data_IF_790065110071
#
_entry.id   IF_790065110071
#
_cell.length_a   1.000
_cell.length_b   1.000
_cell.length_c   1.000
_cell.angle_alpha   90.00
_cell.angle_beta   90.00
_cell.angle_gamma   90.00
#
_symmetry.space_group_name_H-M   'P 1'
#
loop_
_entity.id
_entity.type
_entity.pdbx_description
1 polymer ?
#
# COMPACT_ATOMS: atom_id res chain seq x y z
N UNK A 1 -183.79 -123.63 5.90
CA UNK A 1 -184.59 -124.98 6.22
C UNK A 1 -186.45 -125.14 6.37
N UNK A 2 -187.50 -125.80 5.47
CA UNK A 2 -188.96 -126.00 5.89
C UNK A 2 -189.26 -126.99 4.65
N UNK A 3 -189.76 -128.20 4.94
CA UNK A 3 -190.61 -129.12 4.56
C UNK A 3 -191.95 -128.33 4.99
N UNK A 4 -193.52 -129.25 4.50
CA UNK A 4 -193.34 -130.48 3.49
C UNK A 4 -194.98 -130.18 3.11
N UNK A 5 -195.34 -130.97 1.71
CA UNK A 5 -196.22 -132.14 2.09
C UNK A 5 -196.07 -133.00 0.56
N UNK A 6 -195.93 -134.02 1.27
CA UNK A 6 -196.36 -135.56 0.55
C UNK A 6 -195.73 -135.56 -0.54
N UNK A 7 -194.16 -135.79 -0.84
CA UNK A 7 -193.09 -136.25 -1.08
C UNK A 7 -192.51 -136.86 -0.27
N UNK A 8 -192.04 -138.44 -0.74
CA UNK A 8 -191.24 -138.78 -0.13
C UNK A 8 -189.65 -138.71 -0.27
N UNK A 9 -189.27 -137.62 0.83
CA UNK A 9 -188.39 -137.08 0.92
C UNK A 9 -188.55 -136.72 2.47
N UNK A 10 -188.06 -137.52 3.66
CA UNK A 10 -188.25 -137.48 5.05
C UNK A 10 -188.11 -135.81 5.72
N UNK A 11 -188.11 -135.65 6.46
CA UNK A 11 -188.48 -133.96 7.19
C UNK A 11 -186.80 -133.40 7.34
N UNK A 12 -185.76 -134.10 7.42
CA UNK A 12 -183.95 -133.85 6.52
C UNK A 12 -184.09 -133.06 5.80
N UNK A 13 -184.68 -133.50 4.24
CA UNK A 13 -184.79 -133.03 2.98
C UNK A 13 -184.90 -131.97 2.32
N UNK A 14 -186.16 -131.23 2.30
CA UNK A 14 -187.05 -129.90 2.22
C UNK A 14 -186.17 -128.67 3.64
N UNK A 15 -185.55 -129.77 4.30
CA UNK A 15 -185.02 -128.81 5.23
C UNK A 15 -183.56 -128.55 4.63
N UNK A 16 -182.72 -129.14 4.23
CA UNK A 16 -182.02 -129.14 3.44
C UNK A 16 -182.43 -128.23 2.41
N UNK A 17 -183.11 -128.56 1.52
CA UNK A 17 -183.31 -127.90 0.32
C UNK A 17 -183.64 -126.27 0.52
N UNK A 18 -184.84 -125.74 2.21
CA UNK A 18 -184.83 -124.50 2.51
C UNK A 18 -183.48 -123.76 3.01
N UNK A 19 -182.62 -124.68 3.29
CA UNK A 19 -181.36 -124.27 3.78
C UNK A 19 -180.67 -123.44 2.61
N UNK A 20 -181.00 -123.50 1.34
CA UNK A 20 -180.33 -122.92 -0.12
C UNK A 20 -181.15 -122.19 -0.58
N UNK A 21 -182.61 -121.42 -0.12
CA UNK A 21 -182.95 -120.25 -0.64
C UNK A 21 -182.53 -119.19 -0.16
N UNK A 22 -181.48 -118.34 -1.36
CA UNK A 22 -181.03 -116.77 -1.08
C UNK A 22 -179.54 -116.89 -0.58
N UNK A 23 -178.75 -117.92 -0.82
CA UNK A 23 -177.11 -118.44 -0.85
C UNK A 23 -176.86 -117.75 -2.47
N UNK A 24 -175.88 -116.88 -2.52
CA UNK A 24 -175.38 -116.13 -3.72
C UNK A 24 -174.47 -116.75 -4.33
N UNK A 25 -174.34 -116.69 -5.63
CA UNK A 25 -173.58 -117.71 -6.59
C UNK A 25 -172.20 -116.88 -6.42
N UNK A 26 -171.24 -118.09 -6.61
CA UNK A 26 -169.66 -118.12 -6.99
C UNK A 26 -168.87 -116.89 -7.60
N UNK A 27 -169.86 -116.01 -8.05
CA UNK A 27 -169.09 -115.03 -9.00
C UNK A 27 -170.14 -113.64 -8.93
N UNK A 28 -170.41 -112.71 -7.53
CA UNK A 28 -170.29 -111.79 -7.62
C UNK A 28 -169.33 -110.88 -7.58
N UNK A 29 -169.49 -109.50 -7.90
CA UNK A 29 -168.65 -108.34 -7.67
C UNK A 29 -169.60 -107.28 -6.77
N UNK A 30 -168.64 -106.44 -6.07
CA UNK A 30 -168.75 -105.21 -5.27
C UNK A 30 -168.16 -104.02 -6.08
N UNK A 31 -169.09 -102.96 -6.06
CA UNK A 31 -168.86 -101.26 -6.61
C UNK A 31 -167.62 -101.12 -5.12
N UNK A 32 -166.88 -100.54 -5.45
CA UNK A 32 -165.56 -99.43 -4.71
C UNK A 32 -166.36 -98.84 -4.09
N UNK A 33 -165.42 -98.45 -2.63
CA UNK A 33 -166.07 -97.69 -1.25
C UNK A 33 -165.91 -95.93 -1.55
N UNK A 34 -167.07 -95.18 -1.39
CA UNK A 34 -167.11 -93.65 -2.13
C UNK A 34 -167.00 -93.14 -0.69
N UNK A 35 -166.94 -91.63 -0.41
CA UNK A 35 -167.53 -90.98 0.85
C UNK A 35 -168.95 -91.24 0.79
N UNK A 36 -169.76 -91.45 -0.21
CA UNK A 36 -171.11 -91.49 -0.24
C UNK A 36 -172.21 -92.70 -0.04
N UNK A 37 -170.89 -93.91 -0.31
CA UNK A 37 -171.65 -95.14 -0.71
C UNK A 37 -170.99 -96.42 -0.10
N UNK A 38 -171.17 -97.41 0.95
CA UNK A 38 -170.36 -98.07 1.88
C UNK A 38 -169.93 -99.38 1.04
N UNK A 39 -168.74 -99.62 0.60
CA UNK A 39 -168.33 -100.99 -0.43
C UNK A 39 -167.66 -102.11 1.49
N UNK A 40 -166.88 -102.66 0.97
CA UNK A 40 -166.12 -103.21 1.83
C UNK A 40 -165.32 -102.68 3.09
N UNK A 41 -165.66 -100.78 3.13
CA UNK A 41 -165.53 -100.37 4.23
C UNK A 41 -166.25 -99.24 4.05
N UNK A 42 -166.20 -98.45 5.67
CA UNK A 42 -167.44 -97.70 6.02
C UNK A 42 -167.07 -96.52 5.14
N UNK A 43 -168.10 -95.63 4.68
CA UNK A 43 -167.69 -94.19 3.87
C UNK A 43 -167.12 -93.16 5.05
N UNK A 44 -167.16 -93.79 6.39
CA UNK A 44 -166.60 -92.54 7.32
C UNK A 44 -164.90 -93.19 7.15
N UNK A 45 -164.76 -94.46 6.68
CA UNK A 45 -163.20 -94.79 6.82
C UNK A 45 -162.43 -94.46 5.55
N UNK A 46 -162.93 -94.48 4.41
CA UNK A 46 -162.72 -93.54 3.28
C UNK A 46 -162.72 -92.50 3.10
N UNK A 47 -163.68 -91.43 4.09
CA UNK A 47 -163.47 -90.11 4.32
C UNK A 47 -162.12 -89.68 5.19
N UNK A 48 -161.52 -90.57 5.70
CA UNK A 48 -160.28 -90.38 7.12
C UNK A 48 -159.53 -90.43 5.98
N UNK A 49 -159.48 -91.43 4.99
CA UNK A 49 -158.13 -92.07 4.03
C UNK A 49 -157.88 -90.59 3.49
N UNK A 50 -159.08 -90.31 2.50
CA UNK A 50 -159.10 -89.05 1.45
C UNK A 50 -158.55 -87.78 2.40
N UNK A 51 -158.52 -87.85 3.62
CA UNK A 51 -158.04 -86.32 4.34
C UNK A 51 -156.19 -86.49 4.43
N UNK A 52 -155.63 -87.54 4.06
CA UNK A 52 -154.03 -87.56 4.03
C UNK A 52 -153.89 -87.23 2.51
N UNK A 53 -153.11 -86.10 2.31
CA UNK A 53 -152.76 -85.57 1.23
C UNK A 53 -151.37 -86.53 0.62
N UNK A 54 -151.48 -86.61 -0.32
CA UNK A 54 -150.26 -87.00 -0.68
C UNK A 54 -148.65 -86.57 -0.28
N UNK A 55 -148.15 -87.52 -0.27
CA UNK A 55 -146.47 -86.94 0.38
C UNK A 55 -146.63 -86.50 1.94
N UNK A 56 -147.28 -86.69 2.73
CA UNK A 56 -147.08 -85.93 3.56
C UNK A 56 -145.97 -86.25 4.94
N UNK A 57 -144.81 -86.89 4.47
CA UNK A 57 -143.91 -87.24 5.08
C UNK A 57 -142.21 -86.67 4.90
N UNK A 58 -142.42 -86.08 3.76
CA UNK A 58 -141.28 -85.03 2.98
C UNK A 58 -140.39 -84.08 3.64
N UNK A 59 -139.62 -84.13 4.11
CA UNK A 59 -138.44 -82.91 5.18
C UNK A 59 -137.75 -82.61 4.72
N UNK A 60 -137.39 -81.30 3.75
CA UNK A 60 -136.83 -80.54 2.92
C UNK A 60 -136.06 -79.39 4.19
N UNK A 61 -134.25 -79.61 4.34
CA UNK A 61 -133.45 -78.78 4.89
C UNK A 61 -133.69 -77.30 4.52
N UNK A 62 -133.55 -75.94 5.38
CA UNK A 62 -132.88 -74.50 4.98
C UNK A 62 -131.94 -74.34 3.87
N UNK A 63 -131.83 -73.60 2.99
CA UNK A 63 -130.17 -73.29 2.23
C UNK A 63 -130.46 -71.40 2.41
N UNK A 64 -130.86 -71.24 3.43
CA UNK A 64 -130.48 -69.72 3.14
C UNK A 64 -129.06 -69.64 4.58
N UNK A 65 -128.49 -68.06 3.98
CA UNK A 65 -127.31 -67.69 4.60
C UNK A 65 -127.12 -67.61 6.24
N UNK A 66 -126.04 -68.03 6.97
CA UNK A 66 -125.90 -68.98 8.24
C UNK A 66 -126.25 -70.30 8.31
N UNK A 67 -126.59 -70.81 7.26
CA UNK A 67 -126.89 -72.72 7.49
C UNK A 67 -126.09 -73.05 6.30
N UNK A 68 -125.27 -72.54 5.88
CA UNK A 68 -124.24 -73.28 4.88
C UNK A 68 -123.19 -73.89 5.55
N UNK A 69 -122.81 -75.17 5.51
CA UNK A 69 -121.90 -75.84 6.23
C UNK A 69 -120.41 -75.64 5.12
N UNK A 70 -119.64 -75.77 5.86
CA UNK A 70 -118.21 -75.65 5.59
C UNK A 70 -117.63 -77.28 4.37
N UNK A 71 -117.49 -76.58 3.40
CA UNK A 71 -117.11 -78.23 2.67
C UNK A 71 -115.73 -78.95 3.17
N UNK A 72 -116.36 -80.25 3.27
CA UNK A 72 -115.18 -81.57 4.08
C UNK A 72 -113.74 -80.88 3.07
N UNK A 73 -112.45 -81.23 3.68
CA UNK A 73 -111.45 -81.74 3.41
C UNK A 73 -110.96 -82.47 2.97
N UNK A 74 -110.53 -82.96 1.88
CA UNK A 74 -109.77 -84.21 1.59
C UNK A 74 -108.39 -84.30 2.41
N UNK A 75 -108.17 -85.59 2.64
CA UNK A 75 -106.63 -86.32 3.20
C UNK A 75 -105.79 -86.03 2.22
N UNK A 76 -104.89 -84.81 2.90
CA UNK A 76 -103.66 -83.98 1.83
C UNK A 76 -103.90 -82.60 1.72
N UNK A 77 -104.73 -81.87 2.31
CA UNK A 77 -105.04 -80.67 2.13
C UNK A 77 -104.10 -80.09 3.12
N UNK A 78 -102.73 -79.64 3.10
CA UNK A 78 -101.97 -78.90 4.05
C UNK A 78 -101.78 -77.92 3.30
N UNK A 79 -101.63 -76.29 4.46
CA UNK A 79 -101.77 -74.62 4.20
C UNK A 79 -102.88 -74.08 3.39
N UNK A 80 -104.19 -74.83 3.45
CA UNK A 80 -105.15 -74.46 3.20
C UNK A 80 -105.90 -73.40 3.52
N UNK A 81 -106.60 -71.96 3.15
CA UNK A 81 -107.54 -71.41 3.68
C UNK A 81 -108.49 -70.90 2.91
N UNK A 82 -109.72 -71.18 3.77
CA UNK A 82 -111.37 -70.79 3.07
C UNK A 82 -111.00 -69.39 2.81
N UNK A 83 -110.86 -69.21 1.26
CA UNK A 83 -111.32 -68.22 0.21
C UNK A 83 -112.34 -67.45 0.27
N UNK A 84 -113.00 -66.55 0.76
CA UNK A 84 -114.42 -65.88 -0.24
C UNK A 84 -114.57 -65.92 -1.47
N UNK A 85 -115.33 -66.91 -1.70
CA UNK A 85 -115.77 -66.69 -3.16
C UNK A 85 -116.29 -65.15 -3.55
N UNK A 86 -116.21 -64.23 -4.26
CA UNK A 86 -116.36 -63.01 -4.68
C UNK A 86 -118.08 -63.01 -5.36
N UNK A 87 -118.28 -64.22 -5.85
CA UNK A 87 -119.81 -64.06 -6.28
C UNK A 87 -120.74 -64.48 -5.47
N UNK A 88 -121.90 -64.03 -5.58
CA UNK A 88 -122.90 -63.94 -4.55
C UNK A 88 -124.02 -65.24 -4.84
N UNK A 89 -123.45 -66.02 -3.89
CA UNK A 89 -123.90 -67.42 -3.75
C UNK A 89 -122.96 -68.61 -4.10
N UNK A 90 -121.83 -68.45 -4.32
CA UNK A 90 -120.81 -69.27 -4.74
C UNK A 90 -120.66 -69.73 -2.65
N UNK A 91 -120.23 -71.18 -3.24
CA UNK A 91 -119.45 -71.55 -1.83
C UNK A 91 -118.31 -71.18 -2.19
N UNK A 92 -117.43 -71.21 -0.35
CA UNK A 92 -116.80 -70.78 -0.34
C UNK A 92 -115.60 -71.94 -0.49
N UNK A 93 -114.01 -71.95 -0.98
CA UNK A 93 -113.45 -73.10 -1.30
C UNK A 93 -112.12 -73.14 -0.93
N UNK A 94 -112.12 -74.01 -0.32
CA UNK A 94 -110.20 -74.01 0.13
C UNK A 94 -109.13 -73.82 -1.11
N UNK A 95 -108.12 -72.73 -0.45
CA UNK A 95 -107.24 -72.47 -1.45
C UNK A 95 -105.88 -72.13 -0.71
N UNK A 96 -104.58 -72.21 -1.51
CA UNK A 96 -103.40 -71.82 -1.21
C UNK A 96 -103.31 -70.40 -0.96
N UNK A 97 -102.95 -69.37 -0.12
CA UNK A 97 -102.40 -68.36 -0.17
C UNK A 97 -101.10 -67.86 -0.99
N UNK A 98 -101.17 -67.11 -2.04
CA UNK A 98 -99.31 -66.89 -2.49
C UNK A 98 -98.89 -65.46 -1.79
N UNK A 99 -97.87 -65.08 -2.24
CA UNK A 99 -97.09 -63.96 -1.98
C UNK A 99 -97.86 -63.13 -2.59
N UNK A 100 -98.24 -63.26 -4.06
CA UNK A 100 -99.07 -62.22 -4.55
C UNK A 100 -101.03 -61.55 -3.76
N UNK A 101 -101.67 -62.90 -3.12
CA UNK A 101 -102.95 -62.73 -2.33
C UNK A 101 -102.36 -61.40 -1.11
N UNK A 102 -101.26 -61.53 -0.45
CA UNK A 102 -101.05 -60.66 0.88
C UNK A 102 -99.78 -59.43 -0.03
N UNK A 103 -99.72 -59.01 -1.35
CA UNK A 103 -99.16 -57.84 -1.75
C UNK A 103 -97.68 -57.87 -1.43
N UNK A 104 -97.33 -58.68 -1.19
CA UNK A 104 -95.65 -59.09 -1.24
C UNK A 104 -94.85 -60.09 -3.18
N UNK A 105 -95.49 -59.62 -3.92
CA UNK A 105 -95.36 -60.33 -4.88
C UNK A 105 -93.30 -59.96 -5.58
N UNK A 106 -93.19 -59.11 -5.21
CA UNK A 106 -91.61 -58.24 -5.09
C UNK A 106 -90.46 -59.25 -4.12
N UNK A 107 -90.98 -59.46 -3.77
CA UNK A 107 -90.31 -59.81 -1.95
C UNK A 107 -89.48 -61.48 -2.33
N UNK A 108 -88.38 -61.80 -2.77
CA UNK A 108 -87.29 -62.69 -2.64
C UNK A 108 -87.21 -63.31 -1.44
N UNK A 109 -87.51 -64.42 -1.01
CA UNK A 109 -87.06 -65.44 0.66
C UNK A 109 -85.43 -65.85 0.65
N UNK A 110 -84.55 -64.79 0.74
CA UNK A 110 -82.97 -65.07 -0.02
C UNK A 110 -82.35 -64.73 1.25
N UNK A 111 -81.23 -65.54 1.59
CA UNK A 111 -79.96 -65.48 2.03
C UNK A 111 -79.84 -64.28 2.70
N UNK A 112 -79.56 -63.97 4.05
CA UNK A 112 -78.57 -62.24 4.03
C UNK A 112 -77.34 -62.19 2.98
N UNK A 113 -76.40 -62.91 2.72
CA UNK A 113 -75.43 -63.20 2.18
C UNK A 113 -75.93 -62.83 0.57
N UNK A 114 -76.99 -63.36 -0.15
CA UNK A 114 -78.00 -63.30 -1.41
C UNK A 114 -78.47 -61.76 -1.64
N UNK A 115 -78.62 -61.17 -0.92
CA UNK A 115 -79.91 -60.25 -0.57
C UNK A 115 -79.22 -58.92 -1.96
N UNK A 116 -79.71 -58.82 -2.93
CA UNK A 116 -78.63 -57.65 -3.62
C UNK A 116 -79.14 -56.81 -2.58
N UNK A 117 -77.63 -55.85 -2.56
CA UNK A 117 -77.70 -54.27 -2.64
C UNK A 117 -78.40 -53.34 -3.41
N UNK A 118 -79.02 -52.23 -2.56
CA UNK A 118 -79.06 -51.21 -3.64
C UNK A 118 -78.28 -50.95 -4.83
N UNK A 119 -78.66 -49.80 -5.78
CA UNK A 119 -77.43 -49.52 -6.67
C UNK A 119 -76.95 -48.17 -6.18
N UNK A 120 -77.96 -47.80 -4.90
CA UNK A 120 -77.36 -46.23 -4.50
C UNK A 120 -76.70 -46.48 -3.27
N UNK A 121 -76.75 -48.10 -2.65
CA UNK A 121 -75.67 -48.39 -1.38
C UNK A 121 -74.82 -48.47 -1.89
N UNK A 122 -74.94 -49.10 -3.38
CA UNK A 122 -73.28 -49.72 -3.96
C UNK A 122 -72.71 -48.80 -4.20
N UNK A 123 -72.92 -47.48 -4.95
CA UNK A 123 -72.42 -45.76 -5.45
C UNK A 123 -72.12 -45.33 -3.82
N UNK A 124 -72.77 -45.21 -2.99
CA UNK A 124 -72.13 -44.90 -1.60
C UNK A 124 -70.99 -45.30 -0.93
N UNK A 125 -71.07 -46.93 -1.17
CA UNK A 125 -69.84 -47.60 -0.66
C UNK A 125 -68.38 -46.99 -1.54
N UNK A 126 -69.01 -47.39 -2.44
CA UNK A 126 -67.65 -46.68 -3.73
C UNK A 126 -67.25 -45.21 -3.20
N UNK A 127 -67.80 -44.49 -2.86
CA UNK A 127 -67.08 -43.14 -2.77
C UNK A 127 -66.42 -43.04 -1.31
N UNK A 128 -66.47 -44.57 -0.15
CA UNK A 128 -65.58 -44.42 0.84
C UNK A 128 -64.43 -44.99 0.71
N UNK A 129 -63.43 -44.33 1.53
CA UNK A 129 -61.96 -44.74 1.17
C UNK A 129 -61.57 -45.88 2.09
N UNK A 130 -60.73 -47.10 1.02
CA UNK A 130 -60.58 -48.14 1.67
C UNK A 130 -59.82 -48.19 3.25
N UNK A 131 -60.39 -48.95 3.98
CA UNK A 131 -59.42 -49.07 5.43
C UNK A 131 -58.14 -49.35 5.14
N UNK A 132 -57.63 -49.90 4.09
CA UNK A 132 -56.42 -49.92 3.86
C UNK A 132 -55.62 -48.81 3.49
N UNK A 133 -55.98 -47.60 3.50
CA UNK A 133 -55.21 -46.47 2.97
C UNK A 133 -55.64 -45.73 4.57
N UNK A 134 -56.58 -45.77 5.46
CA UNK A 134 -56.15 -45.11 6.51
C UNK A 134 -54.51 -45.74 7.60
N UNK A 135 -53.79 -44.36 7.39
CA UNK A 135 -52.79 -45.16 8.56
C UNK A 135 -51.78 -45.38 8.01
N UNK A 136 -51.48 -45.78 7.26
CA UNK A 136 -50.26 -46.81 6.61
C UNK A 136 -49.50 -46.06 5.64
N UNK A 137 -48.80 -45.00 6.17
CA UNK A 137 -47.55 -44.70 5.75
C UNK A 137 -47.19 -45.54 5.12
N UNK A 138 -46.45 -45.02 3.96
CA UNK A 138 -44.95 -45.97 3.76
C UNK A 138 -45.09 -47.26 2.43
N UNK A 139 -46.19 -47.28 2.30
CA UNK A 139 -46.68 -48.07 0.60
C UNK A 139 -47.56 -47.75 -0.30
N UNK A 140 -48.58 -46.82 -0.03
CA UNK A 140 -49.73 -46.46 -0.43
C UNK A 140 -49.35 -45.09 -1.39
N UNK A 141 -48.49 -44.29 -0.59
CA UNK A 141 -47.66 -43.23 -1.60
C UNK A 141 -46.64 -43.22 -1.87
N UNK A 142 -46.05 -43.45 -3.44
CA UNK A 142 -44.66 -43.58 -3.65
C UNK A 142 -43.50 -42.10 -2.92
N UNK A 143 -42.58 -43.28 -2.70
CA UNK A 143 -41.06 -42.07 -2.49
C UNK A 143 -41.19 -40.94 -3.30
N UNK A 144 -40.96 -39.65 -2.33
CA UNK A 144 -40.49 -38.84 -2.65
C UNK A 144 -38.93 -38.74 -3.50
N UNK A 145 -39.43 -39.12 -4.83
CA UNK A 145 -37.65 -38.10 -5.42
C UNK A 145 -37.74 -37.03 -5.69
N UNK A 146 -35.97 -36.40 -5.63
CA UNK A 146 -35.30 -35.03 -5.91
C UNK A 146 -35.62 -34.62 -6.95
N UNK A 147 -36.61 -33.84 -7.83
CA UNK A 147 -37.44 -33.25 -8.75
C UNK A 147 -38.29 -34.19 -9.42
N UNK A 148 -38.62 -34.80 -8.81
CA UNK A 148 -39.81 -35.99 -9.60
C UNK A 148 -41.08 -36.09 -8.91
N UNK A 149 -42.10 -37.02 -9.00
CA UNK A 149 -43.55 -36.91 -8.16
C UNK A 149 -43.34 -36.68 -6.50
N UNK A 150 -44.12 -35.90 -6.44
CA UNK A 150 -44.36 -35.58 -4.85
C UNK A 150 -45.53 -36.33 -4.20
N UNK A 151 -45.11 -36.51 -2.80
CA UNK A 151 -45.72 -37.77 -2.18
C UNK A 151 -45.99 -36.50 -0.86
N UNK A 152 -45.32 -37.08 0.54
CA UNK A 152 -45.64 -36.08 1.35
C UNK A 152 -45.13 -34.90 1.83
N UNK A 153 -44.20 -34.34 0.31
CA UNK A 153 -43.43 -33.44 0.45
C UNK A 153 -43.33 -33.58 -1.06
N UNK A 154 -42.83 -32.04 -1.78
CA UNK A 154 -42.87 -31.72 -3.09
C UNK A 154 -41.29 -32.69 -3.50
N UNK A 155 -41.11 -32.91 -4.71
CA UNK A 155 -39.99 -33.41 -5.10
C UNK A 155 -38.61 -32.04 -5.22
N UNK A 156 -39.63 -30.95 -4.81
CA UNK A 156 -38.96 -29.32 -4.89
C UNK A 156 -38.09 -28.86 -3.62
N UNK A 157 -38.88 -29.68 -2.18
CA UNK A 157 -38.91 -30.04 -1.12
C UNK A 157 -37.54 -30.89 -0.92
N UNK A 158 -37.72 -31.68 -1.65
CA UNK A 158 -37.02 -33.35 -1.37
C UNK A 158 -35.63 -32.51 -1.82
N UNK A 159 -35.24 -31.67 -3.26
CA UNK A 159 -34.03 -31.43 -3.84
C UNK A 159 -33.34 -30.47 -2.73
N UNK A 160 -34.53 -29.99 -2.65
CA UNK A 160 -33.42 -28.54 -1.54
C UNK A 160 -33.20 -28.73 0.11
N UNK A 161 -33.47 -30.17 0.43
CA UNK A 161 -33.17 -31.11 1.04
C UNK A 161 -31.78 -31.45 1.38
N UNK A 162 -32.14 -32.71 -0.06
CA UNK A 162 -30.95 -33.51 -0.15
C UNK A 162 -29.24 -32.40 -0.65
N UNK A 163 -29.80 -30.89 -0.71
CA UNK A 163 -28.99 -30.34 -1.21
C UNK A 163 -28.25 -30.13 0.20
N UNK A 164 -28.87 -29.88 1.60
CA UNK A 164 -28.36 -29.87 2.78
C UNK A 164 -27.22 -30.65 3.29
N UNK A 165 -26.16 -30.85 3.71
CA UNK A 165 -25.47 -31.86 3.67
C UNK A 165 -25.89 -32.12 5.57
N UNK A 166 -25.33 -33.08 5.64
CA UNK A 166 -25.90 -33.86 7.26
C UNK A 166 -25.38 -32.85 7.99
N UNK A 167 -26.03 -32.96 8.75
CA UNK A 167 -25.15 -31.33 10.21
C UNK A 167 -25.12 -30.11 9.59
N UNK A 168 -25.24 -29.71 8.62
CA UNK A 168 -25.70 -28.06 8.35
C UNK A 168 -25.75 -27.70 9.35
N UNK A 169 -25.42 -25.57 9.90
CA UNK A 169 -26.38 -25.61 10.91
C UNK A 169 -26.18 -23.79 10.05
N UNK A 170 -27.10 -23.33 10.39
CA UNK A 170 -27.86 -21.75 10.40
C UNK A 170 -26.69 -20.66 9.89
N UNK A 171 -25.30 -20.49 10.25
CA UNK A 171 -24.36 -19.81 10.33
C UNK A 171 -23.67 -19.75 10.33
N UNK A 172 -22.43 -19.52 8.77
CA UNK A 172 -20.89 -19.67 8.98
C UNK A 172 -20.28 -19.08 8.49
N UNK A 173 -20.66 -17.40 9.32
CA UNK A 173 -19.71 -16.54 9.04
C UNK A 173 -18.53 -16.30 10.07
N UNK A 174 -18.11 -17.92 10.54
CA UNK A 174 -17.02 -18.19 10.91
C UNK A 174 -15.73 -18.45 10.55
N UNK A 175 -14.82 -17.86 10.35
CA UNK A 175 -13.17 -18.51 10.23
C UNK A 175 -13.21 -19.48 11.07
N UNK A 176 -12.54 -20.24 10.25
CA UNK A 176 -12.27 -22.30 11.34
C UNK A 176 -10.78 -21.88 11.80
N UNK A 177 -9.76 -21.50 10.91
CA UNK A 177 -8.51 -20.75 11.37
C UNK A 177 -7.74 -20.00 10.06
N UNK A 178 -7.13 -19.43 11.04
CA UNK A 178 -6.21 -18.20 10.14
C UNK A 178 -4.56 -18.64 10.88
N UNK A 179 -3.69 -19.08 9.70
CA UNK A 179 -2.44 -19.53 10.27
C UNK A 179 -1.25 -18.41 9.71
N UNK A 180 -0.81 -18.30 10.39
CA UNK A 180 0.89 -17.61 9.93
C UNK A 180 2.05 -18.55 10.38
N UNK A 181 2.39 -18.65 9.52
CA UNK A 181 4.07 -19.20 9.53
C UNK A 181 5.08 -18.98 10.91
N UNK A 182 5.23 -19.47 11.72
CA UNK A 182 5.89 -19.43 12.99
C UNK A 182 4.96 -18.40 14.00
N UNK A 183 3.75 -18.50 13.98
CA UNK A 183 3.18 -18.42 15.17
C UNK A 183 1.51 -19.39 15.14
N UNK A 184 1.35 -19.23 16.61
CA UNK A 184 -0.10 -19.90 16.79
C UNK A 184 -0.96 -19.82 16.16
N UNK A 185 -1.97 -20.56 15.83
CA UNK A 185 -2.82 -20.58 15.03
C UNK A 185 -4.21 -19.45 15.59
N UNK A 186 -4.79 -19.03 15.51
CA UNK A 186 -6.48 -18.40 15.39
C UNK A 186 -7.56 -18.95 14.95
N UNK A 187 -7.90 -20.02 16.00
CA UNK A 187 -8.97 -20.68 15.50
C UNK A 187 -9.91 -20.34 16.11
N UNK A 188 -11.12 -20.58 15.48
CA UNK A 188 -12.89 -19.62 15.75
C UNK A 188 -13.29 -21.09 17.36
N UNK A 189 -13.19 -20.44 18.47
CA UNK A 189 -13.60 -21.24 19.99
C UNK A 189 -14.63 -21.67 19.61
N UNK A 190 -16.04 -20.51 18.78
CA UNK A 190 -17.23 -20.82 19.43
C UNK A 190 -18.03 -20.36 17.73
N UNK A 191 -19.29 -21.36 17.91
CA UNK A 191 -20.13 -21.62 16.78
C UNK A 191 -20.04 -19.90 15.90
N UNK A 192 -20.28 -19.11 16.85
CA UNK A 192 -20.00 -17.35 16.04
C UNK A 192 -19.27 -16.99 17.28
N UNK A 193 -18.14 -16.91 16.40
CA UNK A 193 -16.73 -15.67 16.93
C UNK A 193 -16.44 -14.72 15.89
N UNK A 194 -15.50 -13.83 16.25
CA UNK A 194 -15.34 -12.86 16.29
C UNK A 194 -13.59 -12.74 15.74
N UNK A 195 -13.43 -12.31 14.46
CA UNK A 195 -11.72 -11.92 14.40
C UNK A 195 -11.63 -10.57 14.55
N UNK A 196 -10.85 -10.43 15.83
CA UNK A 196 -10.06 -9.38 16.71
C UNK A 196 -8.98 -9.05 15.57
N UNK A 197 -8.79 -8.29 14.80
CA UNK A 197 -7.16 -7.89 14.41
C UNK A 197 -6.86 -6.08 15.28
N UNK A 198 -5.66 -6.50 15.62
CA UNK A 198 -5.56 -5.19 17.11
C UNK A 198 -3.85 -4.77 16.49
N UNK A 199 -3.94 -3.23 16.36
CA UNK A 199 -2.96 -2.48 16.05
C UNK A 199 -1.86 -2.88 16.13
N UNK A 200 -0.32 -3.43 15.97
CA UNK A 200 0.71 -3.09 16.14
C UNK A 200 1.31 -1.79 16.38
N UNK A 201 2.30 -2.14 16.98
CA UNK A 201 3.50 -0.69 16.58
C UNK A 201 3.99 -0.57 15.35
N UNK A 202 3.93 0.78 14.58
CA UNK A 202 3.87 0.43 13.37
C UNK A 202 3.07 0.64 12.34
N UNK A 203 2.11 -0.03 12.48
CA UNK A 203 0.86 -0.57 11.79
C UNK A 203 -0.13 0.00 11.73
N UNK A 204 -0.81 0.53 11.40
CA UNK A 204 -2.67 0.93 11.01
C UNK A 204 -3.63 0.46 10.34
N UNK A 205 -4.14 -0.27 11.15
CA UNK A 205 -5.29 -1.33 10.40
C UNK A 205 -6.75 0.02 10.76
N UNK A 206 -7.43 -0.50 9.74
CA UNK A 206 -8.63 0.54 9.39
C UNK A 206 -9.57 -0.31 8.62
N UNK A 207 -11.39 -0.04 9.29
CA UNK A 207 -12.00 -0.92 8.81
C UNK A 207 -12.92 0.07 7.95
N UNK A 208 -13.69 -0.35 6.97
CA UNK A 208 -14.50 0.94 5.52
C UNK A 208 -16.05 0.23 5.95
N UNK A 209 -16.57 0.03 6.44
CA UNK A 209 -17.83 -1.09 6.43
C UNK A 209 -18.86 -0.83 4.88
N UNK A 210 -18.61 0.91 4.58
CA UNK A 210 -19.56 0.59 3.37
C UNK A 210 -19.17 0.16 2.20
N UNK A 211 -17.74 -0.39 2.05
CA UNK A 211 -16.68 -1.03 0.70
C UNK A 211 -16.80 -2.80 1.84
N UNK A 212 -16.78 -3.14 2.55
CA UNK A 212 -16.65 -4.20 3.53
C UNK A 212 -14.97 -4.33 3.06
N UNK A 213 -14.03 -3.34 3.85
CA UNK A 213 -12.95 -3.95 3.44
C UNK A 213 -11.96 -3.59 4.69
N UNK A 214 -10.80 -4.59 4.99
CA UNK A 214 -10.11 -3.91 6.12
C UNK A 214 -8.81 -3.50 5.45
N UNK A 215 -8.61 -2.38 5.39
CA UNK A 215 -6.84 -1.65 5.52
C UNK A 215 -5.84 -2.04 6.38
N UNK A 216 -4.53 -2.37 6.20
CA UNK A 216 -3.21 -2.34 6.82
C UNK A 216 -2.59 -2.14 6.13
N UNK A 217 -1.78 -0.80 6.61
CA UNK A 217 -1.28 0.13 6.55
C UNK A 217 0.14 0.01 7.43
N UNK A 218 1.54 0.57 7.24
CA UNK A 218 2.26 0.90 8.28
C UNK A 218 2.57 2.42 8.48
N UNK A 219 2.61 2.97 9.54
CA UNK A 219 2.45 4.36 10.12
C UNK A 219 3.94 4.83 10.01
N UNK A 220 3.62 5.94 9.41
CA UNK A 220 4.95 7.00 9.37
C UNK A 220 6.20 6.31 10.74
N UNK A 221 7.57 6.51 10.80
CA UNK A 221 8.35 6.31 11.74
C UNK A 221 8.08 7.52 12.68
N UNK A 222 8.09 7.53 13.98
CA UNK A 222 8.27 8.82 15.15
C UNK A 222 9.42 8.28 15.68
N UNK A 223 9.70 9.72 16.53
CA UNK A 223 11.13 9.06 17.19
C UNK A 223 10.91 8.37 18.45
N UNK A 224 9.68 7.71 18.84
CA UNK A 224 9.08 7.22 20.10
C UNK A 224 8.69 5.73 19.36
N UNK A 225 7.64 5.72 18.11
CA UNK A 225 7.21 4.52 17.75
C UNK A 225 7.84 4.31 16.32
N UNK A 226 8.61 2.85 16.22
CA UNK A 226 8.98 2.93 14.93
C UNK A 226 7.50 1.83 13.81
N UNK A 227 8.09 2.96 12.91
CA UNK A 227 7.33 2.52 11.47
C UNK A 227 8.38 1.68 10.31
N UNK A 228 8.44 2.26 9.29
CA UNK A 228 9.32 1.60 8.43
C UNK A 228 10.74 1.75 9.00
N UNK A 229 11.42 2.60 9.90
CA UNK A 229 12.65 2.88 10.27
C UNK A 229 12.72 2.65 11.63
N UNK A 230 13.37 2.12 12.52
CA UNK A 230 13.43 2.41 14.04
C UNK A 230 13.11 3.57 14.73
N UNK A 231 12.82 3.98 16.07
CA UNK A 231 13.12 5.24 16.32
C UNK A 231 14.15 5.62 16.57
N UNK A 232 15.44 4.91 16.93
CA UNK A 232 16.83 5.21 17.05
C UNK A 232 17.36 5.49 15.47
N UNK A 233 16.73 4.94 14.27
CA UNK A 233 17.44 5.41 12.84
C UNK A 233 16.32 6.99 12.33
N UNK A 234 15.26 6.89 13.08
CA UNK A 234 14.39 8.07 12.58
C UNK A 234 14.82 9.50 13.75
N UNK A 235 15.54 8.99 14.19
CA UNK A 235 15.92 9.94 15.37
C UNK A 235 17.72 10.80 15.13
N UNK A 236 18.10 9.73 14.06
CA UNK A 236 19.50 9.80 13.98
C UNK A 236 19.07 10.69 12.36
N UNK A 237 17.84 10.37 11.51
CA UNK A 237 17.58 10.74 10.08
C UNK A 237 17.56 12.07 10.99
N UNK A 238 16.56 12.53 11.44
CA UNK A 238 15.66 14.26 11.83
C UNK A 238 17.26 14.91 12.44
N UNK A 239 18.20 14.32 12.53
CA UNK A 239 19.29 15.19 12.92
C UNK A 239 20.25 15.78 11.46
N UNK A 240 19.82 15.40 10.52
CA UNK A 240 20.02 15.44 9.19
C UNK A 240 19.23 16.57 8.84
N UNK A 241 19.80 17.77 7.98
CA UNK A 241 19.56 18.72 7.47
C UNK A 241 18.86 18.02 5.77
N UNK A 242 17.73 19.22 5.66
CA UNK A 242 17.29 18.13 4.54
C UNK A 242 17.42 19.10 3.73
N UNK A 243 18.14 18.18 2.70
CA UNK A 243 19.29 18.31 1.17
C UNK A 243 20.45 18.00 1.72
N UNK A 244 20.90 17.76 2.87
CA UNK A 244 22.38 17.33 3.38
C UNK A 244 22.69 16.24 2.16
N UNK A 245 24.12 17.04 1.56
CA UNK A 245 24.08 15.65 0.39
C UNK A 245 25.69 15.03 1.26
N UNK A 246 26.20 14.34 0.60
CA UNK A 246 27.73 13.19 0.88
C UNK A 246 28.23 14.02 1.06
N UNK A 247 29.34 13.99 2.28
CA UNK A 247 30.64 14.72 2.83
C UNK A 247 31.96 14.04 1.40
N UNK A 248 31.94 14.04 0.40
CA UNK A 248 33.05 13.96 -0.29
C UNK A 248 34.23 15.21 -0.72
N UNK A 249 35.21 14.28 -1.09
CA UNK A 249 35.79 15.94 -1.78
C UNK A 249 35.85 16.54 -2.81
N UNK A 250 34.42 15.87 -3.75
CA UNK A 250 34.10 16.68 -4.76
C UNK A 250 33.10 17.73 -4.40
N UNK A 251 32.25 17.24 -3.03
CA UNK A 251 31.10 18.32 -2.51
C UNK A 251 31.83 19.31 -1.78
N UNK A 252 32.50 18.96 -0.79
CA UNK A 252 34.01 19.77 -0.11
C UNK A 252 34.33 20.83 -0.98
N UNK A 253 34.82 20.43 -2.06
CA UNK A 253 35.83 21.78 -2.93
C UNK A 253 34.50 22.57 -3.89
N UNK A 254 33.53 21.85 -4.47
CA UNK A 254 32.30 22.87 -4.60
C UNK A 254 31.75 23.67 -3.82
N UNK A 255 31.50 23.29 -2.55
CA UNK A 255 31.43 24.37 -1.61
C UNK A 255 32.00 25.32 -1.45
N UNK A 256 33.73 24.71 -1.20
CA UNK A 256 34.57 26.07 -1.25
C UNK A 256 34.74 26.92 -2.22
N UNK A 257 34.59 26.46 -3.60
CA UNK A 257 34.58 27.26 -4.48
C UNK A 257 33.45 27.88 -4.94
N UNK A 258 32.18 27.96 -3.91
CA UNK A 258 30.95 28.77 -4.26
C UNK A 258 31.16 29.94 -3.35
N UNK A 259 31.73 29.32 -2.41
CA UNK A 259 31.96 30.54 -1.03
C UNK A 259 32.65 31.66 -1.36
N UNK A 260 31.73 33.00 -0.62
CA UNK A 260 32.47 34.61 -1.32
C UNK A 260 33.72 34.62 -0.76
N UNK A 261 34.68 35.31 -1.44
CA UNK A 261 35.96 35.71 -1.46
C UNK A 261 36.27 36.72 -0.68
N UNK A 262 37.17 36.03 0.22
CA UNK A 262 37.40 37.50 1.25
C UNK A 262 38.83 37.90 1.09
N UNK A 263 39.28 38.80 0.21
CA UNK A 263 40.18 39.29 -0.36
C UNK A 263 41.45 39.65 0.79
N UNK A 264 41.10 39.90 2.35
CA UNK A 264 41.86 40.42 3.19
C UNK A 264 41.19 39.79 4.40
N UNK A 265 42.07 38.61 4.93
CA UNK A 265 42.09 38.05 6.24
C UNK A 265 42.47 39.17 7.14
N UNK A 266 41.56 39.13 8.28
CA UNK A 266 41.96 39.92 10.15
C UNK A 266 42.51 39.48 11.00
N UNK A 267 43.09 39.56 11.91
CA UNK A 267 43.78 38.54 12.97
C UNK A 267 42.78 37.41 13.23
N UNK A 268 41.61 37.67 13.57
CA UNK A 268 40.80 36.25 14.22
C UNK A 268 40.34 35.24 13.40
N UNK A 269 40.23 35.71 11.84
CA UNK A 269 39.81 34.89 11.05
C UNK A 269 40.60 33.30 11.05
N UNK A 270 40.21 32.28 10.72
CA UNK A 270 41.01 30.89 10.97
C UNK A 270 40.92 29.68 9.56
N UNK A 271 41.74 29.24 9.69
CA UNK A 271 42.14 28.37 8.38
C UNK A 271 42.26 27.25 9.11
N UNK A 272 41.54 26.31 8.32
CA UNK A 272 41.59 24.66 8.89
C UNK A 272 42.98 23.83 8.33
N UNK A 273 43.41 23.03 9.18
CA UNK A 273 44.78 22.33 8.46
C UNK A 273 44.25 21.13 9.08
N UNK A 274 45.65 19.91 8.56
CA UNK A 274 45.22 18.35 9.41
C UNK A 274 46.12 18.83 10.23
N UNK A 275 46.46 17.93 11.47
CA UNK A 275 47.88 18.84 12.19
C UNK A 275 48.12 17.04 12.47
N UNK A 276 49.36 16.79 11.63
CA UNK A 276 50.23 15.58 11.82
C UNK A 276 50.65 15.45 12.71
N UNK A 277 50.79 15.86 14.24
CA UNK A 277 51.45 15.28 15.35
C UNK A 277 49.83 14.95 16.11
N UNK A 278 48.77 15.03 15.99
CA UNK A 278 47.55 14.64 16.67
C UNK A 278 46.45 13.76 15.44
N UNK A 279 47.47 13.19 14.74
CA UNK A 279 46.95 11.82 14.14
C UNK A 279 46.15 12.58 12.79
N UNK A 280 46.16 13.45 12.09
CA UNK A 280 45.53 14.25 11.27
C UNK A 280 44.68 14.71 11.62
N UNK A 281 43.70 14.69 12.73
CA UNK A 281 43.11 16.01 13.56
C UNK A 281 42.78 17.16 13.31
N UNK A 282 41.90 17.70 12.66
CA UNK A 282 41.10 18.84 12.28
C UNK A 282 41.91 19.83 13.28
N UNK A 283 42.68 20.67 12.76
CA UNK A 283 42.64 22.04 13.71
C UNK A 283 42.26 23.24 12.85
N UNK A 284 42.51 24.31 13.86
CA UNK A 284 42.53 25.61 12.94
C UNK A 284 43.82 26.47 13.43
N UNK A 285 44.22 27.42 12.65
CA UNK A 285 45.25 28.54 12.84
C UNK A 285 44.78 29.78 12.48
N UNK A 286 45.23 30.28 13.15
CA UNK A 286 44.11 32.20 13.00
C UNK A 286 45.33 32.64 12.35
N UNK A 287 44.83 34.07 11.61
CA UNK A 287 45.27 34.54 10.40
C UNK A 287 46.56 35.25 10.98
N UNK A 288 46.67 35.64 12.72
CA UNK A 288 47.78 36.75 13.35
C UNK A 288 48.88 35.50 13.87
N UNK A 289 48.45 33.93 13.76
CA UNK A 289 49.40 32.83 14.43
C UNK A 289 50.14 32.98 12.49
N UNK A 290 49.64 32.79 11.36
CA UNK A 290 50.02 32.63 10.15
C UNK A 290 50.90 33.72 9.59
N UNK A 291 49.97 35.64 10.35
CA UNK A 291 51.20 36.41 9.98
C UNK A 291 52.70 36.00 10.96
N UNK A 292 52.52 35.99 11.94
CA UNK A 292 53.31 35.87 13.34
C UNK A 292 55.09 34.70 13.06
N UNK A 293 53.99 33.39 12.37
CA UNK A 293 55.24 32.44 11.93
C UNK A 293 55.41 33.35 10.37
N UNK A 294 54.89 33.70 9.41
CA UNK A 294 55.94 34.17 8.34
C UNK A 294 56.92 35.97 8.92
N UNK A 295 56.54 36.11 9.95
CA UNK A 295 56.91 37.40 9.81
C UNK A 295 58.81 36.91 11.00
N UNK A 296 58.55 36.01 12.00
CA UNK A 296 59.15 35.25 12.60
C UNK A 296 60.27 34.89 11.10
N UNK A 297 59.74 33.76 10.02
CA UNK A 297 60.86 33.72 9.26
C UNK A 297 61.43 34.69 8.54
N UNK A 298 60.67 35.02 7.93
CA UNK A 298 61.35 36.41 6.85
C UNK A 298 62.50 37.17 7.69
N UNK A 299 62.18 37.70 9.03
CA UNK A 299 62.82 38.63 9.66
C UNK A 299 64.41 38.01 9.74
N UNK A 300 64.23 37.12 9.55
CA UNK A 300 65.80 35.90 9.28
C UNK A 300 66.52 35.78 8.14
N UNK A 301 65.84 36.61 7.66
CA UNK A 301 66.30 36.12 5.92
C UNK A 301 66.42 37.70 5.56
N UNK A 302 65.50 38.08 5.91
CA UNK A 302 65.69 39.74 5.23
C UNK A 302 65.96 40.72 6.36
N UNK A 303 67.07 41.80 6.23
CA UNK A 303 67.03 43.04 6.82
C UNK A 303 66.03 44.11 6.57
N UNK A 304 65.45 44.97 7.84
CA UNK A 304 64.88 45.79 7.23
C UNK A 304 64.96 46.99 6.75
N UNK A 305 63.95 47.31 5.92
CA UNK A 305 63.82 48.42 5.13
C UNK A 305 64.33 49.77 5.79
N UNK A 306 65.86 50.20 5.34
CA UNK A 306 66.59 51.03 6.71
C UNK A 306 66.67 50.85 7.43
N UNK A 307 67.29 49.56 7.25
CA UNK A 307 68.34 49.14 8.49
C UNK A 307 69.76 49.97 8.45
N UNK A 308 70.35 50.35 9.69
CA UNK A 308 72.08 51.15 9.57
C UNK A 308 72.91 50.00 9.45
N UNK A 309 74.10 50.38 8.36
CA UNK A 309 75.35 49.35 8.84
C UNK A 309 76.19 50.34 10.15
N UNK A 310 76.68 50.07 10.89
CA UNK A 310 77.41 50.69 12.32
C UNK A 310 78.46 51.22 11.07
N UNK A 311 78.64 52.15 11.39
CA UNK A 311 80.24 53.09 10.95
C UNK A 311 80.91 52.50 11.36
N UNK A 312 82.47 52.23 10.04
CA UNK A 312 83.79 51.10 9.93
C UNK A 312 84.60 51.92 11.20
N UNK A 313 85.12 51.11 12.01
CA UNK A 313 85.88 51.37 13.07
C UNK A 313 87.01 50.98 12.53
N UNK A 314 88.08 51.11 13.27
CA UNK A 314 89.54 50.31 13.39
C UNK A 314 89.76 49.27 14.00
N UNK A 315 88.65 48.78 14.61
CA UNK A 315 88.45 46.87 14.97
C UNK A 315 87.06 45.88 14.18
N UNK A 316 86.37 47.29 14.10
CA UNK A 316 85.14 46.33 13.44
C UNK A 316 84.94 47.04 11.48
N UNK A 317 84.85 45.90 10.64
CA UNK A 317 84.61 46.71 9.57
C UNK A 317 82.79 46.58 9.24
N UNK A 318 83.20 47.76 8.45
CA UNK A 318 81.61 48.05 8.17
C UNK A 318 81.83 48.25 6.63
N UNK A 319 81.49 48.95 5.90
CA UNK A 319 81.69 49.47 3.99
C UNK A 319 82.98 49.74 3.97
N UNK A 320 83.94 49.84 4.69
CA UNK A 320 85.25 49.78 4.46
C UNK A 320 85.86 48.73 5.46
N UNK A 321 87.30 48.52 5.07
CA UNK A 321 87.64 47.01 6.04
C UNK A 321 88.34 48.30 7.10
N UNK A 322 88.47 47.39 8.66
CA UNK A 322 89.22 47.83 9.65
C UNK A 322 90.44 48.32 9.37
N UNK A 323 91.52 47.76 8.52
CA UNK A 323 92.88 48.35 7.86
C UNK A 323 92.58 49.51 7.20
N UNK A 324 91.22 49.72 6.18
CA UNK A 324 91.21 50.86 5.25
C UNK A 324 91.13 51.91 6.21
N UNK A 325 90.15 51.97 7.09
CA UNK A 325 89.72 52.90 8.19
C UNK A 325 90.78 53.53 9.22
N UNK A 326 91.64 52.60 9.15
CA UNK A 326 93.44 52.70 10.25
C UNK A 326 93.88 53.62 9.02
N UNK A 327 94.05 53.48 8.06
CA UNK A 327 95.12 54.28 6.90
C UNK A 327 94.35 55.60 6.70
N UNK A 328 93.05 55.45 6.28
CA UNK A 328 92.36 56.82 6.57
C UNK A 328 92.18 58.06 7.44
N UNK A 329 92.28 57.21 8.75
CA UNK A 329 92.43 57.97 10.07
C UNK A 329 94.02 58.24 10.67
N UNK A 330 94.84 57.95 9.63
CA UNK A 330 96.61 58.17 10.08
C UNK A 330 96.87 59.12 8.82
N UNK A 331 95.95 59.91 8.04
CA UNK A 331 96.12 61.08 7.06
C UNK A 331 95.61 62.42 7.69
N UNK A 332 96.80 62.66 8.18
CA UNK A 332 96.91 64.01 8.75
C UNK A 332 95.98 65.08 7.90
N UNK A 333 95.31 66.17 8.85
CA UNK A 333 94.84 67.32 8.34
C UNK A 333 95.09 68.12 7.23
N UNK A 334 94.76 68.36 6.21
CA UNK A 334 95.36 69.22 5.52
C UNK A 334 97.11 68.91 4.64
N UNK A 335 97.21 67.57 4.66
CA UNK A 335 98.23 66.78 4.40
C UNK A 335 98.76 67.63 2.97
N UNK A 336 97.51 68.13 2.28
CA UNK A 336 97.87 68.23 0.68
C UNK A 336 98.67 69.86 0.54
N UNK A 337 98.33 70.58 1.43
CA UNK A 337 98.57 71.89 1.72
C UNK A 337 100.04 72.31 1.75
N UNK A 338 100.45 72.66 0.38
CA UNK A 338 101.66 73.41 -0.40
C UNK A 338 101.63 74.77 0.04
N UNK A 339 102.50 75.36 1.01
CA UNK A 339 102.94 76.84 1.14
C UNK A 339 103.84 77.24 0.53
N UNK A 340 104.82 78.05 -0.54
CA UNK A 340 105.77 78.88 -0.68
C UNK A 340 106.25 78.90 0.50
N UNK A 341 108.27 78.63 0.54
CA UNK A 341 108.81 79.57 1.93
C UNK A 341 109.03 80.49 1.70
N UNK A 342 109.08 81.86 2.09
CA UNK A 342 109.56 83.52 2.16
C UNK A 342 110.59 83.72 2.77
N UNK A 343 111.74 82.92 3.40
CA UNK A 343 112.80 83.21 4.29
C UNK A 343 114.10 83.72 2.90
N UNK A 344 115.13 83.90 3.38
CA UNK A 344 116.26 84.71 2.75
C UNK A 344 116.71 83.13 2.23
N UNK A 345 116.91 83.35 0.97
CA UNK A 345 117.26 82.43 -0.11
C UNK A 345 116.18 81.46 -1.15
N UNK A 346 115.19 81.67 -1.08
CA UNK A 346 113.97 81.10 -1.17
C UNK A 346 113.40 82.32 -2.28
N UNK A 347 114.26 84.15 -2.71
CA UNK A 347 113.92 85.12 -3.65
C UNK A 347 114.16 84.86 -4.82
N UNK A 348 113.35 85.16 -5.80
CA UNK A 348 113.63 84.81 -7.33
C UNK A 348 114.47 86.28 -7.52
N UNK A 349 115.18 85.91 -8.38
CA UNK A 349 116.22 87.64 -8.76
C UNK A 349 115.21 87.72 -9.86
N UNK A 350 115.49 89.74 -9.77
CA UNK A 350 114.77 90.22 -11.04
C UNK A 350 115.00 90.23 -11.93
N UNK A 351 113.83 89.68 -13.01
CA UNK A 351 113.87 89.41 -14.34
C UNK A 351 115.21 90.39 -15.36
N UNK A 352 116.02 89.94 -16.20
CA UNK A 352 116.50 90.91 -16.74
C UNK A 352 116.33 91.03 -18.60
N UNK A 353 116.36 91.68 -18.90
CA UNK A 353 116.52 92.12 -20.41
C UNK A 353 117.34 91.34 -21.17
N UNK A 354 116.88 91.40 -22.60
CA UNK A 354 117.66 90.57 -23.41
C UNK A 354 119.00 90.53 -23.66
N UNK A 355 119.80 91.74 -22.74
CA UNK A 355 121.01 92.51 -23.30
C UNK A 355 121.80 93.06 -22.26
N UNK A 356 122.67 92.79 -21.29
CA UNK A 356 123.39 93.03 -20.16
C UNK A 356 123.74 94.61 -20.28
N UNK A 357 124.10 95.21 -21.38
CA UNK A 357 124.89 96.30 -21.44
C UNK A 357 125.20 97.04 -20.20
N UNK A 358 126.19 95.88 -19.75
CA UNK A 358 127.71 96.10 -18.73
C UNK A 358 127.16 96.57 -17.31
N UNK A 359 125.95 96.15 -17.48
CA UNK A 359 125.11 96.17 -15.62
C UNK A 359 125.22 94.53 -15.20
N UNK A 360 125.66 95.32 -13.79
CA UNK A 360 125.62 93.67 -12.79
C UNK A 360 124.31 93.80 -11.62
N UNK A 361 123.89 93.01 -10.84
CA UNK A 361 122.91 92.72 -10.07
C UNK A 361 123.65 93.36 -8.58
N UNK A 362 123.45 94.19 -8.44
CA UNK A 362 123.93 95.21 -6.88
C UNK A 362 123.19 94.69 -5.68
N UNK A 363 123.26 94.75 -4.44
CA UNK A 363 123.02 94.56 -3.03
C UNK A 363 122.11 95.66 -3.03
N UNK A 364 120.73 96.13 -2.55
CA UNK A 364 120.18 97.47 -1.93
C UNK A 364 120.58 97.17 -0.60
N UNK A 365 119.58 98.76 0.22
CA UNK A 365 120.31 98.82 1.27
C UNK A 365 118.90 98.26 2.35
N UNK A 366 118.22 97.27 1.82
CA UNK A 366 116.98 96.21 2.48
C UNK A 366 117.07 95.19 1.99
N UNK A 367 116.39 94.15 3.02
CA UNK A 367 115.95 92.63 2.11
C UNK A 367 115.03 92.86 1.11
N UNK A 368 115.74 91.75 0.41
CA UNK A 368 115.17 91.54 -0.97
C UNK A 368 115.21 92.80 -2.00
N UNK A 369 115.92 93.80 -2.41
CA UNK A 369 116.09 94.87 -2.67
C UNK A 369 117.71 94.87 -3.75
N UNK A 370 117.86 93.56 -3.93
CA UNK A 370 118.99 93.78 -5.41
C UNK A 370 118.34 94.35 -6.23
N UNK A 371 118.83 95.11 -7.07
CA UNK A 371 118.72 95.54 -8.86
C UNK A 371 119.86 95.63 -9.76
N UNK A 372 119.57 95.76 -11.01
CA UNK A 372 120.58 95.85 -11.77
C UNK A 372 121.02 97.54 -12.04
N UNK A 373 122.31 97.71 -11.93
CA UNK A 373 123.04 98.73 -11.93
C UNK A 373 123.99 98.82 -13.13
N UNK A 374 124.74 99.73 -13.61
CA UNK A 374 125.83 100.18 -14.42
C UNK A 374 127.15 100.09 -13.97
N UNK A 375 128.06 99.45 -14.48
CA UNK A 375 129.54 99.60 -13.43
C UNK A 375 129.73 100.73 -14.51
N UNK A 376 130.78 101.46 -13.85
CA UNK A 376 131.56 102.58 -13.63
C UNK A 376 133.06 102.67 -13.12
N UNK A 377 133.78 103.50 -13.36
CA UNK A 377 135.11 103.44 -12.54
C UNK A 377 135.60 103.47 -11.20
N UNK A 378 134.10 104.16 -10.44
CA UNK A 378 134.25 104.29 -9.56
C UNK A 378 134.02 103.12 -8.44
N UNK A 379 132.61 102.44 -9.26
CA UNK A 379 132.92 101.20 -8.50
C UNK A 379 133.45 99.93 -8.33
N UNK A 380 135.21 99.96 -8.89
CA UNK A 380 136.28 99.87 -8.68
C UNK A 380 137.41 100.54 -8.26
N UNK A 381 137.05 101.57 -8.15
CA UNK A 381 137.97 102.47 -7.25
C UNK A 381 139.21 103.32 -8.47
N UNK A 382 138.95 103.42 -9.54
CA UNK A 382 140.14 103.78 -10.62
C UNK A 382 139.38 105.16 -11.34
N UNK A 383 139.19 106.16 -10.76
CA UNK A 383 138.36 107.10 -11.23
C UNK A 383 139.17 107.53 -12.42
N UNK A 384 140.91 108.12 -12.15
CA UNK A 384 141.62 108.74 -12.44
C UNK A 384 142.45 108.14 -13.88
N UNK A 385 142.05 106.75 -14.13
CA UNK A 385 142.69 106.15 -14.84
C UNK A 385 141.98 106.20 -16.34
N UNK A 386 142.65 106.64 -17.44
CA UNK A 386 141.80 107.17 -19.06
C UNK A 386 142.65 106.30 -19.54
N UNK A 387 141.50 105.66 -20.70
CA UNK A 387 142.29 104.48 -21.25
C UNK A 387 142.47 105.17 -22.59
N UNK A 388 143.70 105.37 -22.71
CA UNK A 388 144.25 106.25 -23.87
C UNK A 388 145.76 105.29 -24.54
N UNK A 389 145.51 105.36 -25.93
CA UNK A 389 146.65 104.12 -26.85
C UNK A 389 147.81 104.57 -26.48
N UNK A 390 148.66 103.59 -26.09
CA UNK A 390 150.70 103.95 -25.93
C UNK A 390 150.90 105.21 -26.92
N UNK A 391 150.91 104.91 -28.41
CA UNK A 391 151.24 106.00 -28.83
C UNK A 391 150.78 107.55 -28.63
N UNK A 392 149.86 107.84 -27.60
CA UNK A 392 149.21 108.74 -27.37
C UNK A 392 149.62 109.46 -25.93
N UNK A 393 149.91 108.09 -25.18
CA UNK A 393 150.53 108.54 -23.62
C UNK A 393 151.80 109.76 -23.75
N UNK A 394 151.35 110.61 -23.21
CA UNK A 394 152.29 111.90 -23.01
C UNK A 394 153.73 111.32 -22.21
N UNK A 395 155.04 111.38 -23.13
CA UNK A 395 156.33 111.54 -22.22
C UNK A 395 156.11 112.33 -20.95
N UNK A 396 156.73 111.74 -20.01
CA UNK A 396 156.45 112.39 -18.76
C UNK A 396 157.64 114.30 -19.02
N UNK A 397 157.38 114.96 -18.74
CA UNK A 397 158.58 116.21 -18.76
C UNK A 397 159.82 116.14 -18.20
N UNK A 398 159.79 114.81 -17.33
CA UNK A 398 161.18 114.69 -16.89
C UNK A 398 162.36 114.05 -18.15
N UNK A 399 161.27 112.89 -18.32
CA UNK A 399 161.70 112.00 -19.90
C UNK A 399 162.11 112.65 -21.02
N UNK A 400 161.25 113.69 -21.23
CA UNK A 400 161.67 114.53 -22.43
C UNK A 400 162.92 115.38 -22.82
N UNK A 401 163.39 116.05 -20.76
CA UNK A 401 164.35 117.10 -21.28
C UNK A 401 165.67 116.20 -20.71
N UNK A 402 165.76 114.58 -20.26
CA UNK A 402 166.58 113.68 -20.93
C UNK A 402 167.14 113.29 -21.74
N UNK A 403 165.92 112.98 -22.69
CA UNK A 403 165.84 113.02 -24.02
C UNK A 403 167.03 114.01 -24.96
N UNK A 404 166.52 114.77 -24.45
CA UNK A 404 167.61 116.50 -25.23
C UNK A 404 168.71 116.47 -24.75
N UNK A 405 169.39 115.77 -24.22
CA UNK A 405 170.72 116.02 -23.62
C UNK A 405 171.52 114.66 -24.61
N UNK A 406 170.56 114.20 -25.01
CA UNK A 406 171.68 113.17 -25.91
C UNK A 406 171.86 113.52 -27.46
N UNK A 407 173.23 113.75 -27.98
CA UNK A 407 173.72 113.81 -29.13
C UNK A 407 172.93 112.72 -30.38
N UNK A 408 172.57 113.74 -31.38
CA UNK A 408 171.87 112.38 -32.19
C UNK A 408 172.91 111.61 -32.84
N UNK A 409 172.62 110.35 -33.42
CA UNK A 409 173.42 109.03 -33.69
C UNK A 409 175.04 109.68 -35.25
N UNK A 410 174.17 111.02 -36.22
CA UNK A 410 174.56 111.46 -37.39
C UNK A 410 175.83 112.17 -36.96
N UNK A 411 176.45 112.24 -35.40
CA UNK A 411 177.60 112.96 -34.48
C UNK A 411 178.88 112.16 -35.20
N UNK A 412 179.30 111.56 -35.76
CA UNK A 412 180.82 110.88 -35.52
C UNK A 412 181.23 110.24 -36.62
N UNK A 413 181.21 110.76 -38.04
CA UNK A 413 181.95 109.88 -39.50
C UNK A 413 182.74 111.72 -39.74
N UNK A 414 184.52 111.01 -39.76
CA UNK A 414 185.28 111.29 -40.37
C UNK A 414 186.32 112.00 -39.65
N UNK A 415 187.82 112.29 -39.92
CA UNK A 415 188.88 112.05 -38.99
C UNK A 415 189.41 113.35 -39.78
N UNK A 416 190.38 113.98 -38.44
CA UNK A 416 191.50 115.06 -38.89
C UNK A 416 192.98 114.80 -38.17
N UNK A 417 193.86 114.34 -39.42
CA UNK A 417 195.10 114.14 -39.52
C UNK A 417 196.08 114.70 -38.67
N UNK A 418 195.75 115.80 -38.38
CA UNK A 418 196.45 117.09 -37.51
C UNK A 418 197.34 117.12 -36.25
N UNK A 419 197.30 116.75 -35.58
CA UNK A 419 198.21 116.20 -34.37
C UNK A 419 199.52 115.25 -34.34
N UNK A 420 199.89 114.61 -35.58
CA UNK A 420 200.94 113.88 -35.93
C UNK A 420 202.21 114.91 -36.28
N UNK A 421 202.02 116.51 -36.12
CA UNK A 421 203.36 117.35 -36.91
C UNK A 421 203.64 118.05 -35.52
N UNK A 422 203.02 118.36 -33.76
CA UNK A 422 203.41 119.18 -33.04
C UNK A 422 204.00 118.70 -32.11
N UNK A 423 204.15 117.98 -31.72
CA UNK A 423 205.13 116.69 -30.94
C UNK A 423 206.95 116.65 -31.36
N UNK A 424 206.76 116.52 -32.28
CA UNK A 424 208.20 116.14 -32.95
C UNK A 424 209.06 117.69 -33.18
N UNK A 425 208.08 118.71 -32.66
CA UNK A 425 209.17 119.99 -33.09
C UNK A 425 209.34 120.59 -31.18
N UNK A 426 209.26 119.67 -30.73
CA UNK A 426 209.89 120.07 -29.25
C UNK A 426 210.97 119.12 -28.97
N UNK A 427 211.65 118.87 -29.34
CA UNK A 427 213.31 118.32 -29.50
C UNK A 427 213.67 119.69 -30.16
N UNK A 428 214.46 120.35 -29.25
CA UNK A 428 215.95 121.06 -28.79
C UNK A 428 216.15 121.36 -27.74
#
# INVERSE_FOLDING_TARGET
MRFDAAQTLTAPQKTQALANIGAAADTHTHAAATTGAPGFMSAADKTKLDGVAASANNYVHPTTDGNRHVPATAAGDVNEFLKSNSVAGGAPAWAIITKTDVGLANVDNTSDASKPVSNAQATAIGLKLDATHAGTGGAAHANVVAAGASGFMTGADKTKLDGVSAGAEVNQNAFSTISVSGQSDVVADAKTDTLTLANGAGVAITTTSGTDTVTISTTEATTSLPGHLSAADKTKLDGVSAGADVTSVTTVGAALNAATAKATPVDADSIGLTDSAASSALKKVTWANVKATLKTYFDTLYALAGHVHSAATTSVAGFLSAADKTKLDGIATGANNYTHPTGDGNSHVPATGTTNDGRALVSGATANSAAWTQLTKTHVGLPNVDDTSDANKPVSTAQQTALNLKADASAFGTIDTNYVTIFEAALV
#
